data_IF_025267227875
#
_entry.id   IF_025267227875
#
_cell.length_a   1.000
_cell.length_b   1.000
_cell.length_c   1.000
_cell.angle_alpha   90.00
_cell.angle_beta   90.00
_cell.angle_gamma   90.00
#
_symmetry.space_group_name_H-M   'P 1'
#
loop_
_entity.id
_entity.type
_entity.pdbx_description
1 polymer ?
#
# COMPACT_ATOMS: atom_id res chain seq x y z
N UNK A 1 32.26 82.55 -30.84
CA UNK A 1 31.08 81.56 -30.86
C UNK A 1 30.92 80.19 -29.18
N UNK A 2 31.56 81.09 -28.59
CA UNK A 2 31.70 80.15 -26.84
C UNK A 2 30.58 80.68 -26.11
N UNK A 3 29.57 81.16 -26.22
CA UNK A 3 28.58 81.85 -25.42
C UNK A 3 27.58 80.63 -25.13
N UNK A 4 27.58 79.63 -25.79
CA UNK A 4 26.09 78.68 -25.77
C UNK A 4 27.26 77.33 -25.40
N UNK A 5 27.92 77.46 -25.05
CA UNK A 5 28.95 76.05 -24.84
C UNK A 5 28.12 75.82 -22.84
N UNK A 6 27.93 76.61 -22.11
CA UNK A 6 27.78 76.55 -20.93
C UNK A 6 25.99 75.84 -20.66
N UNK A 7 25.47 76.05 -21.61
CA UNK A 7 24.06 75.95 -22.22
C UNK A 7 23.69 74.17 -22.54
N UNK A 8 24.76 74.01 -23.56
CA UNK A 8 24.77 72.63 -24.32
C UNK A 8 25.59 71.72 -23.07
N UNK A 9 26.30 72.21 -22.22
CA UNK A 9 27.18 71.23 -21.00
C UNK A 9 26.12 71.06 -20.07
N UNK A 10 25.52 71.80 -19.80
CA UNK A 10 23.73 71.83 -18.65
C UNK A 10 22.51 71.00 -19.41
N UNK A 11 22.60 70.52 -20.37
CA UNK A 11 21.72 69.81 -21.71
C UNK A 11 22.18 68.28 -21.28
N UNK A 12 23.42 68.47 -21.67
CA UNK A 12 24.64 66.83 -21.63
C UNK A 12 24.12 66.50 -20.24
N UNK A 13 24.50 67.55 -19.02
CA UNK A 13 24.63 66.99 -17.52
C UNK A 13 22.89 66.05 -17.25
N UNK A 14 22.48 67.09 -17.77
CA UNK A 14 20.71 66.46 -17.72
C UNK A 14 20.44 65.52 -17.99
N UNK A 15 21.20 65.19 -19.68
CA UNK A 15 20.83 64.30 -20.38
C UNK A 15 20.93 62.91 -19.40
N UNK A 16 22.48 62.78 -18.66
CA UNK A 16 23.29 61.78 -18.47
C UNK A 16 22.59 61.35 -17.35
N UNK A 17 22.32 62.22 -16.40
CA UNK A 17 21.48 62.27 -15.39
C UNK A 17 19.81 61.65 -15.52
N UNK A 18 19.04 62.30 -16.15
CA UNK A 18 18.30 61.10 -16.78
C UNK A 18 18.57 59.72 -17.06
N UNK A 19 19.26 59.55 -17.81
CA UNK A 19 20.04 58.49 -18.34
C UNK A 19 20.47 57.52 -17.21
N UNK A 20 21.12 57.66 -16.34
CA UNK A 20 21.19 57.08 -15.09
C UNK A 20 19.83 56.86 -14.02
N UNK A 21 19.28 57.88 -14.16
CA UNK A 21 18.19 57.78 -13.28
C UNK A 21 17.48 56.18 -14.02
N UNK A 22 17.11 56.72 -15.10
CA UNK A 22 16.51 55.38 -15.87
C UNK A 22 17.33 54.34 -15.71
N UNK A 23 18.09 53.93 -15.70
CA UNK A 23 18.74 52.65 -15.30
C UNK A 23 18.91 52.14 -14.11
N UNK A 24 19.27 53.25 -13.59
CA UNK A 24 18.74 52.62 -12.07
C UNK A 24 17.04 51.78 -11.94
N UNK A 25 15.80 52.94 -12.50
CA UNK A 25 14.48 52.20 -12.44
C UNK A 25 14.60 51.41 -13.31
N UNK A 26 15.38 50.93 -14.39
CA UNK A 26 15.08 49.61 -15.41
C UNK A 26 15.50 48.34 -14.21
N UNK A 27 16.86 48.79 -13.49
CA UNK A 27 17.46 47.67 -12.68
C UNK A 27 16.26 47.01 -11.27
N UNK A 28 15.61 48.15 -10.92
CA UNK A 28 14.88 48.31 -9.89
C UNK A 28 13.66 47.32 -9.84
N UNK A 29 12.95 47.54 -11.43
CA UNK A 29 12.00 46.81 -11.78
C UNK A 29 12.19 45.37 -12.07
N UNK A 30 13.32 45.01 -12.93
CA UNK A 30 14.19 43.62 -12.77
C UNK A 30 13.91 42.94 -11.71
N UNK A 31 14.90 43.75 -10.98
CA UNK A 31 14.99 43.14 -9.19
C UNK A 31 13.56 42.72 -8.76
N UNK A 32 12.62 43.13 -8.64
CA UNK A 32 11.24 43.45 -8.11
C UNK A 32 10.74 42.78 -8.90
N UNK A 33 10.66 42.53 -10.04
CA UNK A 33 9.91 41.22 -10.79
C UNK A 33 10.14 40.11 -10.61
N UNK A 34 11.89 39.78 -10.19
CA UNK A 34 12.77 38.62 -9.78
C UNK A 34 11.50 38.26 -8.44
N UNK A 35 11.83 39.17 -8.07
CA UNK A 35 11.64 39.09 -6.40
C UNK A 35 10.24 38.54 -6.35
N UNK A 36 8.99 39.28 -7.16
CA UNK A 36 8.09 38.61 -7.37
C UNK A 36 7.13 37.28 -7.80
N UNK A 37 8.35 37.28 -9.10
CA UNK A 37 7.86 35.64 -9.59
C UNK A 37 8.41 34.87 -7.92
N UNK A 38 9.40 34.93 -7.24
CA UNK A 38 10.27 34.02 -6.24
C UNK A 38 8.79 33.82 -5.48
N UNK A 39 8.36 35.11 -4.96
CA UNK A 39 7.59 35.53 -4.05
C UNK A 39 6.38 34.26 -4.67
N UNK A 40 5.43 34.43 -5.58
CA UNK A 40 4.58 33.44 -6.24
C UNK A 40 4.91 31.88 -5.93
N UNK A 41 6.19 31.78 -6.78
CA UNK A 41 6.70 30.24 -6.30
C UNK A 41 6.70 30.26 -5.29
N UNK A 42 7.13 30.54 -4.44
CA UNK A 42 7.18 29.98 -2.72
C UNK A 42 5.85 29.84 -1.99
N UNK A 43 4.86 30.69 -2.57
CA UNK A 43 2.97 30.83 -2.09
C UNK A 43 2.56 29.32 -3.09
N UNK A 44 2.64 29.20 -4.46
CA UNK A 44 2.67 28.03 -4.65
C UNK A 44 2.84 26.86 -4.27
N UNK A 45 4.11 26.47 -3.50
CA UNK A 45 4.88 25.37 -3.02
C UNK A 45 4.46 25.21 -1.29
N UNK A 46 3.83 26.30 -0.70
CA UNK A 46 3.10 26.65 0.35
C UNK A 46 1.72 25.79 0.46
N UNK A 47 1.09 26.41 -0.67
CA UNK A 47 -0.39 25.84 -1.11
C UNK A 47 0.04 24.24 -0.95
N UNK A 48 0.37 23.91 -2.80
CA UNK A 48 0.73 22.71 -2.78
C UNK A 48 1.19 21.84 -1.35
N UNK A 49 1.98 22.27 -0.68
CA UNK A 49 2.51 20.92 0.59
C UNK A 49 1.35 21.34 1.71
N UNK A 50 0.27 22.17 2.05
CA UNK A 50 -0.71 22.04 2.66
C UNK A 50 -1.79 21.16 1.34
N UNK A 51 -2.09 20.98 0.32
CA UNK A 51 -2.34 20.07 0.04
C UNK A 51 -1.90 18.68 0.03
N UNK A 52 -0.60 18.06 -0.26
CA UNK A 52 -0.14 16.71 0.15
C UNK A 52 -0.27 16.61 1.96
N UNK A 53 -0.35 17.12 2.86
CA UNK A 53 -0.70 16.92 4.30
C UNK A 53 -1.64 16.45 4.08
N UNK A 54 -3.11 17.05 3.43
CA UNK A 54 -4.44 16.26 3.37
C UNK A 54 -4.38 14.95 2.68
N UNK A 55 -3.77 14.81 2.42
CA UNK A 55 -3.12 13.50 1.43
C UNK A 55 -2.56 12.33 2.71
N UNK A 56 -1.39 13.26 3.46
CA UNK A 56 -1.09 12.25 4.03
C UNK A 56 -1.95 11.87 5.59
N UNK A 57 -2.80 12.58 5.68
CA UNK A 57 -3.64 12.58 7.05
C UNK A 57 -4.97 11.47 6.12
N UNK A 58 -5.25 11.63 5.42
CA UNK A 58 -5.84 10.71 4.40
C UNK A 58 -5.03 9.08 4.48
N UNK A 59 -3.95 8.78 4.06
CA UNK A 59 -3.19 8.02 4.36
C UNK A 59 -3.17 7.29 5.65
N UNK A 60 -2.68 7.93 6.64
CA UNK A 60 -2.70 7.64 8.38
C UNK A 60 -4.57 7.12 8.80
N UNK A 61 -5.33 8.01 8.08
CA UNK A 61 -6.53 7.50 8.62
C UNK A 61 -7.15 6.45 8.35
N UNK A 62 -6.54 5.52 6.75
CA UNK A 62 -6.49 4.79 5.86
C UNK A 62 -5.47 3.68 6.49
N UNK A 63 -4.33 3.69 7.04
CA UNK A 63 -3.67 3.28 7.98
C UNK A 63 -4.38 1.93 9.04
N UNK A 64 -3.98 0.95 8.60
CA UNK A 64 -4.78 0.00 10.16
C UNK A 64 -4.37 0.28 11.51
N UNK A 65 -6.13 0.29 12.18
CA UNK A 65 -6.20 0.45 13.33
C UNK A 65 -5.39 -0.16 14.22
N UNK A 66 -4.91 0.07 15.44
CA UNK A 66 -4.29 -0.25 16.49
C UNK A 66 -4.78 -1.79 17.29
N UNK A 67 -6.03 -1.90 16.95
CA UNK A 67 -6.55 -2.84 16.86
C UNK A 67 -6.29 -4.48 15.89
N UNK A 68 -6.00 -3.86 14.92
CA UNK A 68 -5.13 -4.95 14.42
C UNK A 68 -4.79 -6.67 14.05
N UNK A 69 -5.28 -7.24 14.11
CA UNK A 69 -5.16 -8.80 14.56
C UNK A 69 -5.37 -8.80 16.04
N UNK A 70 -6.19 -8.02 16.74
CA UNK A 70 -6.21 -7.86 17.91
C UNK A 70 -6.86 -9.60 17.99
N UNK A 71 -8.13 -9.38 17.76
CA UNK A 71 -9.28 -10.93 17.61
C UNK A 71 -8.69 -12.19 17.40
N UNK A 72 -7.98 -12.37 16.15
CA UNK A 72 -7.14 -13.45 15.95
C UNK A 72 -5.96 -13.76 16.64
N UNK A 73 -5.09 -13.12 17.27
CA UNK A 73 -3.95 -12.88 18.45
C UNK A 73 -4.87 -13.32 19.50
N UNK A 74 -6.34 -12.94 20.20
CA UNK A 74 -6.56 -13.29 21.23
C UNK A 74 -7.50 -14.85 20.70
N UNK A 75 -7.84 -15.09 19.59
CA UNK A 75 -8.37 -16.30 19.48
C UNK A 75 -7.23 -17.53 19.28
N UNK A 76 -5.81 -17.10 18.95
CA UNK A 76 -4.87 -18.04 19.02
C UNK A 76 -4.56 -18.32 20.72
N UNK A 77 -4.34 -17.45 21.51
CA UNK A 77 -4.27 -17.44 23.10
C UNK A 77 -4.96 -17.99 23.57
N UNK A 78 -6.36 -17.84 23.18
CA UNK A 78 -7.54 -18.95 24.04
C UNK A 78 -7.65 -20.55 23.55
N UNK A 79 -7.29 -20.59 21.96
CA UNK A 79 -7.86 -21.69 21.77
C UNK A 79 -5.97 -23.44 21.62
N UNK A 80 -5.13 -22.11 21.52
CA UNK A 80 -3.80 -23.17 20.87
C UNK A 80 -3.17 -22.86 22.26
N UNK A 81 -2.53 -24.66 22.56
CA UNK A 81 -1.87 -24.79 23.71
C UNK A 81 -0.90 -23.52 23.82
N UNK A 82 -0.34 -22.78 24.92
CA UNK A 82 1.10 -21.75 24.85
C UNK A 82 2.28 -22.65 24.86
N UNK A 83 3.05 -21.82 23.72
CA UNK A 83 4.61 -22.45 23.77
C UNK A 83 4.35 -23.24 21.92
N UNK A 84 3.27 -23.67 22.12
CA UNK A 84 3.22 -24.22 20.17
C UNK A 84 3.90 -22.80 19.27
N UNK A 85 3.91 -23.84 18.24
CA UNK A 85 4.35 -22.39 17.06
C UNK A 85 3.81 -22.56 16.16
N UNK A 86 3.13 -20.73 15.37
CA UNK A 86 2.49 -20.33 14.98
C UNK A 86 3.23 -20.27 13.63
N UNK A 87 2.43 -20.79 12.39
CA UNK A 87 3.48 -20.23 10.90
C UNK A 87 2.65 -18.89 10.58
N UNK A 88 3.46 -18.04 10.85
CA UNK A 88 2.83 -16.55 10.30
C UNK A 88 3.38 -16.68 8.93
N UNK A 89 2.38 -15.86 7.43
CA UNK A 89 2.80 -15.68 6.12
C UNK A 89 4.13 -14.78 6.21
N UNK A 90 3.45 -13.71 7.32
CA UNK A 90 4.24 -12.53 6.77
C UNK A 90 5.21 -11.92 8.26
N UNK A 91 6.33 -11.13 7.85
CA UNK A 91 6.98 -10.76 8.77
C UNK A 91 6.79 -9.54 9.02
N UNK A 92 6.34 -8.89 8.26
CA UNK A 92 6.15 -7.61 9.23
C UNK A 92 4.54 -7.27 10.11
N UNK A 93 3.72 -8.83 9.97
CA UNK A 93 2.36 -8.90 10.80
C UNK A 93 3.16 -8.68 12.06
N UNK A 94 4.70 -9.64 12.45
CA UNK A 94 5.05 -10.22 13.68
C UNK A 94 4.92 -9.05 15.15
N UNK A 95 5.12 -7.75 14.44
CA UNK A 95 5.43 -6.65 15.76
C UNK A 95 3.78 -6.81 16.49
N UNK A 96 2.97 -6.80 16.26
CA UNK A 96 1.44 -7.03 16.30
C UNK A 96 0.88 -8.18 16.68
N UNK A 97 1.51 -9.26 16.26
CA UNK A 97 1.08 -10.71 16.75
C UNK A 97 1.60 -10.85 17.79
N UNK A 98 2.85 -10.83 18.09
CA UNK A 98 3.73 -10.76 19.58
C UNK A 98 3.43 -9.72 20.48
N UNK A 99 2.97 -8.52 19.89
CA UNK A 99 2.20 -7.57 21.17
C UNK A 99 1.27 -8.00 21.68
N UNK A 100 0.14 -8.88 21.10
CA UNK A 100 -1.37 -9.17 21.39
C UNK A 100 -0.87 -11.09 21.97
N UNK A 101 -0.04 -11.33 21.53
CA UNK A 101 0.28 -12.98 21.98
C UNK A 101 1.57 -13.02 21.93
N UNK A 102 2.40 -13.09 23.61
CA UNK A 102 3.88 -13.47 23.54
C UNK A 102 3.91 -14.59 24.27
N UNK A 103 2.87 -15.30 24.40
CA UNK A 103 2.86 -17.07 24.89
C UNK A 103 3.30 -18.04 24.16
N UNK A 104 3.08 -17.18 22.58
CA UNK A 104 3.69 -18.26 21.41
C UNK A 104 4.76 -18.24 20.56
N UNK A 105 5.49 -19.54 19.90
CA UNK A 105 6.90 -18.47 19.00
C UNK A 105 6.43 -18.47 17.53
N UNK A 106 7.17 -17.94 16.74
CA UNK A 106 6.77 -17.29 15.48
C UNK A 106 7.38 -17.91 14.35
N UNK A 107 7.69 -18.14 13.18
CA UNK A 107 8.48 -18.39 12.55
C UNK A 107 9.19 -17.04 12.23
N UNK A 108 8.85 -16.23 11.69
CA UNK A 108 9.62 -15.56 10.57
C UNK A 108 9.05 -13.58 11.81
N UNK A 109 10.02 -13.02 12.01
CA UNK A 109 9.45 -11.35 12.62
C UNK A 109 10.60 -10.68 12.43
N UNK A 110 11.31 -10.36 12.10
CA UNK A 110 12.12 -9.58 12.24
C UNK A 110 12.88 -9.90 10.80
N UNK A 111 13.81 -9.19 10.05
CA UNK A 111 14.02 -9.05 8.71
C UNK A 111 14.13 -10.92 8.46
N UNK A 112 13.39 -11.36 7.06
CA UNK A 112 13.52 -12.56 6.77
C UNK A 112 14.89 -12.79 6.20
N UNK A 113 15.53 -11.89 5.95
CA UNK A 113 17.18 -12.31 5.90
C UNK A 113 17.94 -13.13 7.20
N UNK A 114 17.48 -12.94 8.36
CA UNK A 114 17.94 -13.65 9.83
C UNK A 114 17.91 -15.59 9.50
N UNK A 115 16.87 -15.85 8.76
CA UNK A 115 16.15 -17.13 8.56
C UNK A 115 17.03 -17.47 7.31
N UNK A 116 17.28 -16.40 6.32
CA UNK A 116 18.12 -17.15 5.14
C UNK A 116 19.89 -17.46 5.51
N UNK A 117 19.96 -16.22 6.07
CA UNK A 117 21.27 -16.82 7.43
C UNK A 117 21.32 -17.56 7.61
N UNK A 118 21.17 -17.91 8.63
CA UNK A 118 20.71 -19.33 8.90
C UNK A 118 20.50 -20.71 8.65
N UNK A 119 19.22 -20.50 7.61
CA UNK A 119 19.44 -21.78 7.08
C UNK A 119 18.69 -21.41 6.22
N UNK A 120 19.30 -21.20 4.65
CA UNK A 120 19.01 -20.85 3.11
C UNK A 120 17.84 -21.54 2.69
N UNK A 121 17.84 -23.16 2.88
CA UNK A 121 17.03 -23.91 2.81
C UNK A 121 15.24 -24.13 2.96
N UNK A 122 15.35 -23.89 4.63
CA UNK A 122 14.41 -23.32 5.20
C UNK A 122 13.69 -22.12 5.01
N UNK A 123 14.38 -21.38 4.32
CA UNK A 123 14.16 -19.65 4.21
C UNK A 123 13.38 -19.81 2.70
N UNK A 124 13.72 -20.44 2.05
CA UNK A 124 13.41 -20.74 0.45
C UNK A 124 12.10 -21.68 1.02
N UNK A 125 12.24 -22.73 1.16
CA UNK A 125 11.04 -23.36 1.98
C UNK A 125 9.69 -22.89 2.37
N UNK A 126 10.05 -21.36 3.79
CA UNK A 126 9.19 -20.72 3.75
C UNK A 126 8.49 -19.66 3.12
N UNK A 127 9.15 -19.46 1.70
CA UNK A 127 9.26 -18.12 0.37
C UNK A 127 7.87 -19.43 -0.80
N UNK A 128 8.22 -20.71 -0.41
CA UNK A 128 7.67 -21.27 -1.29
C UNK A 128 6.08 -21.58 -0.93
N UNK A 129 6.15 -21.57 0.36
CA UNK A 129 4.81 -22.04 1.33
C UNK A 129 4.06 -20.67 0.95
N UNK A 130 4.15 -19.39 1.22
CA UNK A 130 4.51 -18.14 1.67
C UNK A 130 3.27 -17.52 0.38
N UNK A 131 3.67 -18.09 -0.68
CA UNK A 131 3.87 -17.74 -1.91
C UNK A 131 2.90 -18.86 -2.79
N UNK A 132 2.39 -20.06 -1.85
CA UNK A 132 1.64 -20.71 -2.53
C UNK A 132 1.89 -21.41 -3.78
N UNK A 133 3.24 -21.49 -4.02
CA UNK A 133 4.13 -22.73 -5.15
C UNK A 133 4.07 -23.80 -4.79
N UNK A 134 3.14 -24.76 -3.25
CA UNK A 134 3.33 -25.68 -2.85
C UNK A 134 2.27 -26.50 -2.66
N UNK A 135 2.24 -27.18 -3.48
CA UNK A 135 0.87 -27.88 -3.95
C UNK A 135 -0.10 -28.34 -2.45
N UNK A 136 0.79 -29.55 -1.34
CA UNK A 136 0.35 -29.65 0.17
C UNK A 136 1.16 -28.98 1.10
N UNK A 137 0.98 -28.17 1.51
CA UNK A 137 1.89 -27.53 2.29
C UNK A 137 1.70 -28.15 3.63
N UNK A 138 0.31 -28.85 3.67
CA UNK A 138 0.67 -29.20 5.28
C UNK A 138 1.61 -30.14 5.87
N UNK A 139 2.00 -30.94 4.96
CA UNK A 139 3.13 -32.09 5.74
C UNK A 139 4.48 -30.83 5.94
N UNK A 140 5.02 -30.23 4.86
CA UNK A 140 5.89 -29.31 4.99
C UNK A 140 6.22 -28.42 6.61
N UNK A 141 4.55 -27.88 6.90
CA UNK A 141 4.49 -26.70 8.00
C UNK A 141 5.01 -28.10 9.08
N UNK A 142 4.23 -28.81 9.13
CA UNK A 142 4.25 -29.75 10.45
C UNK A 142 5.64 -30.06 10.66
N UNK A 143 6.30 -30.54 9.64
CA UNK A 143 7.68 -31.46 9.64
C UNK A 143 8.81 -30.97 9.34
N UNK A 144 9.17 -29.59 8.66
CA UNK A 144 10.24 -28.72 8.52
C UNK A 144 9.98 -27.71 9.58
N UNK A 145 8.60 -27.20 10.16
CA UNK A 145 8.89 -25.57 10.79
C UNK A 145 8.18 -25.99 12.10
N UNK A 146 7.64 -27.20 12.49
CA UNK A 146 6.86 -27.47 13.85
C UNK A 146 5.84 -26.71 13.79
N UNK A 147 5.08 -26.34 13.59
CA UNK A 147 4.02 -25.92 13.54
C UNK A 147 2.50 -26.98 13.14
N UNK A 148 1.74 -26.27 13.41
CA UNK A 148 0.13 -26.94 13.54
C UNK A 148 -0.90 -26.15 13.21
N UNK A 149 -0.69 -24.58 13.71
CA UNK A 149 -1.60 -23.31 13.34
C UNK A 149 -0.54 -22.68 12.17
N UNK A 150 -1.44 -22.20 11.28
CA UNK A 150 -0.94 -21.06 10.01
C UNK A 150 -1.73 -19.80 10.82
N UNK A 151 -1.46 -18.79 10.69
CA UNK A 151 -1.73 -17.72 10.73
C UNK A 151 -1.56 -16.68 9.33
N UNK A 152 -2.70 -16.23 8.56
CA UNK A 152 -2.03 -15.53 7.64
C UNK A 152 -3.11 -14.04 7.49
N UNK A 153 -2.47 -13.13 7.23
CA UNK A 153 -3.19 -11.98 6.63
C UNK A 153 -4.45 -11.92 5.57
N UNK A 154 -5.04 -11.38 5.28
CA UNK A 154 -5.91 -11.30 4.22
C UNK A 154 -5.48 -10.54 3.08
N UNK A 155 -3.97 -10.53 2.30
CA UNK A 155 -3.36 -9.88 1.39
C UNK A 155 -3.22 -10.48 -0.04
N UNK A 156 -3.48 -10.56 -1.09
CA UNK A 156 -3.69 -11.23 -2.26
C UNK A 156 -2.40 -12.55 -2.37
N UNK A 157 -1.36 -12.16 -1.92
CA UNK A 157 0.24 -12.73 -1.95
C UNK A 157 0.09 -14.21 -1.46
N UNK A 158 -1.15 -14.42 -0.89
CA UNK A 158 -1.38 -15.34 0.45
C UNK A 158 -2.33 -16.05 -0.40
N UNK A 159 -3.28 -15.97 -1.57
CA UNK A 159 -4.46 -16.49 -1.53
C UNK A 159 -4.12 -18.12 -2.37
N UNK A 160 -3.13 -18.20 -3.30
CA UNK A 160 -2.57 -19.26 -3.85
C UNK A 160 -2.37 -20.31 -2.53
N UNK A 161 -1.89 -20.15 -1.49
CA UNK A 161 -1.57 -20.73 -0.22
C UNK A 161 -3.27 -20.93 0.10
N UNK A 162 -3.69 -20.45 0.65
CA UNK A 162 -4.84 -20.44 1.09
C UNK A 162 -6.02 -21.51 0.16
N UNK A 163 -6.23 -21.87 -0.96
CA UNK A 163 -6.88 -21.88 -1.97
C UNK A 163 -6.04 -23.58 -1.58
N UNK A 164 -4.77 -23.53 -1.91
CA UNK A 164 -4.02 -24.89 -1.79
C UNK A 164 -4.37 -25.86 -0.66
N UNK A 165 -4.76 -24.78 0.69
CA UNK A 165 -4.46 -25.25 1.66
C UNK A 165 -5.72 -25.96 2.15
N UNK A 166 -6.39 -24.98 1.90
CA UNK A 166 -8.45 -25.58 1.87
C UNK A 166 -8.69 -26.69 0.50
N UNK A 167 -8.01 -26.40 -0.65
CA UNK A 167 -8.41 -28.07 -1.27
C UNK A 167 -7.79 -29.48 -1.03
N UNK A 168 -6.40 -28.80 -0.30
CA UNK A 168 -5.75 -30.42 0.03
C UNK A 168 -6.56 -30.96 1.18
N UNK A 169 -7.77 -30.92 1.80
CA UNK A 169 -8.14 -31.45 2.53
C UNK A 169 -6.76 -31.87 4.14
N UNK A 170 -6.27 -30.74 4.21
CA UNK A 170 -5.30 -31.33 5.90
C UNK A 170 -5.67 -30.14 6.47
N UNK A 171 -6.14 -28.75 5.82
CA UNK A 171 -5.91 -27.96 6.46
C UNK A 171 -7.90 -27.50 7.06
N UNK A 172 -8.13 -27.13 8.93
CA UNK A 172 -9.51 -26.64 8.41
C UNK A 172 -9.03 -25.13 8.68
N UNK A 173 -10.60 -23.90 8.52
CA UNK A 173 -10.45 -22.95 9.16
C UNK A 173 -10.63 -22.55 10.39
N UNK A 174 -9.59 -22.63 11.48
CA UNK A 174 -10.23 -22.43 12.19
C UNK A 174 -11.45 -21.53 13.11
N UNK A 175 -10.57 -19.94 12.36
CA UNK A 175 -10.99 -18.65 13.14
C UNK A 175 -10.94 -17.76 11.82
N UNK A 176 -11.81 -16.49 11.31
CA UNK A 176 -11.82 -16.06 10.28
C UNK A 176 -12.49 -14.37 10.79
N UNK A 177 -11.46 -13.42 10.66
CA UNK A 177 -11.93 -12.25 10.81
C UNK A 177 -11.81 -11.29 9.58
N UNK A 178 -12.10 -9.65 9.69
CA UNK A 178 -11.60 -8.70 8.72
C UNK A 178 -10.04 -8.74 8.32
N UNK A 179 -9.53 -8.87 9.53
CA UNK A 179 -7.75 -9.07 9.43
C UNK A 179 -7.07 -10.12 8.81
N UNK A 180 -7.70 -11.33 9.03
CA UNK A 180 -6.64 -12.38 9.26
C UNK A 180 -7.58 -13.85 9.18
N UNK A 181 -6.49 -14.73 9.25
CA UNK A 181 -7.21 -16.23 8.84
C UNK A 181 -5.80 -17.37 9.37
N UNK A 182 -7.08 -18.03 10.03
CA UNK A 182 -6.37 -19.06 10.98
C UNK A 182 -6.78 -20.27 10.63
N UNK A 183 -5.43 -21.26 10.41
CA UNK A 183 -5.65 -22.04 9.44
C UNK A 183 -5.31 -23.21 10.74
N UNK A 184 -5.44 -24.46 11.08
CA UNK A 184 -5.48 -25.93 11.96
C UNK A 184 -5.10 -26.78 10.91
N UNK A 185 -3.44 -27.59 11.14
CA UNK A 185 -3.52 -28.98 10.16
C UNK A 185 -3.93 -29.70 11.07
N UNK A 186 -4.87 -30.77 10.23
CA UNK A 186 -5.52 -31.65 10.89
C UNK A 186 -4.39 -32.95 11.08
N UNK A 187 -4.80 -33.89 11.99
CA UNK A 187 -4.04 -34.94 12.20
C UNK A 187 -3.88 -36.37 11.21
N UNK A 188 -5.28 -35.78 10.18
CA UNK A 188 -6.08 -36.86 9.10
C UNK A 188 -6.30 -35.72 8.10
N UNK A 189 -6.19 -35.97 6.79
CA UNK A 189 -6.59 -35.61 5.78
C UNK A 189 -8.21 -36.18 5.51
N UNK A 190 -9.05 -35.47 5.45
CA UNK A 190 -10.33 -35.46 5.19
C UNK A 190 -10.50 -34.85 3.96
N UNK A 191 -12.43 -34.56 3.92
CA UNK A 191 -12.91 -34.04 2.49
C UNK A 191 -12.76 -32.48 2.75
N UNK A 192 -12.08 -31.25 1.53
CA UNK A 192 -12.12 -30.36 1.26
C UNK A 192 -13.62 -30.00 1.95
N UNK A 193 -13.38 -28.45 2.30
CA UNK A 193 -14.80 -28.06 2.09
C UNK A 193 -15.37 -27.55 1.13
N UNK A 194 -16.80 -27.98 0.80
CA UNK A 194 -17.32 -27.20 -0.61
C UNK A 194 -17.33 -25.91 -0.63
N UNK A 195 -16.89 -25.76 -2.37
CA UNK A 195 -16.58 -24.51 -2.64
C UNK A 195 -18.01 -23.58 -2.66
N UNK A 196 -17.64 -22.66 -1.50
CA UNK A 196 -18.57 -21.46 -1.63
C UNK A 196 -18.56 -20.42 -2.86
N UNK A 197 -19.79 -20.85 -3.44
CA UNK A 197 -19.71 -20.19 -5.10
C UNK A 197 -20.17 -18.58 -4.61
N UNK A 198 -19.17 -17.69 -3.87
CA UNK A 198 -19.45 -16.65 -3.49
C UNK A 198 -18.59 -15.86 -4.34
N UNK A 199 -18.33 -15.69 -5.68
CA UNK A 199 -17.37 -14.66 -6.18
C UNK A 199 -17.66 -14.91 -7.73
N UNK A 200 -19.21 -14.55 -7.68
CA UNK A 200 -19.43 -13.82 -9.36
C UNK A 200 -19.90 -12.31 -9.22
N UNK A 201 -19.10 -11.29 -8.67
CA UNK A 201 -19.49 -10.13 -8.43
C UNK A 201 -19.86 -9.54 -9.88
N UNK A 202 -20.52 -8.92 -10.69
CA UNK A 202 -21.19 -9.10 -12.23
C UNK A 202 -19.95 -7.78 -12.43
N UNK A 203 -18.76 -8.78 -13.62
CA UNK A 203 -18.24 -7.36 -14.30
C UNK A 203 -19.48 -6.49 -14.94
N UNK A 204 -19.69 -5.73 -14.44
CA UNK A 204 -19.96 -4.05 -14.96
C UNK A 204 -19.48 -3.47 -16.46
N UNK A 205 -19.37 -4.47 -17.26
CA UNK A 205 -18.79 -3.79 -18.91
C UNK A 205 -19.61 -3.61 -19.44
N UNK A 206 -19.79 -2.12 -19.01
CA UNK A 206 -20.15 -0.95 -20.05
C UNK A 206 -19.64 -0.96 -21.37
N UNK A 207 -19.79 -1.56 -22.45
CA UNK A 207 -19.25 -1.33 -24.09
C UNK A 207 -20.90 -1.13 -24.62
N UNK A 208 -21.29 0.13 -25.40
CA UNK A 208 -21.44 0.96 -26.42
C UNK A 208 -21.44 -0.35 -27.26
N UNK A 209 -22.69 -0.93 -27.81
CA UNK A 209 -22.54 -0.43 -29.29
C UNK A 209 -24.59 -0.63 -30.13
N UNK A 210 -24.36 -0.22 -30.51
CA UNK A 210 -25.80 0.48 -31.69
C UNK A 210 -26.63 -0.19 -32.19
N UNK A 211 -27.79 -0.38 -32.28
CA UNK A 211 -29.14 -0.27 -33.13
C UNK A 211 -29.48 -1.66 -33.46
N UNK A 212 -31.21 -2.32 -33.09
CA UNK A 212 -31.66 -2.30 -34.33
C UNK A 212 -33.03 -2.14 -33.84
N UNK A 213 -33.56 -1.55 -34.54
CA UNK A 213 -35.22 -1.33 -34.54
C UNK A 213 -35.78 -2.29 -34.95
N UNK A 214 -37.19 -3.00 -33.99
CA UNK A 214 -38.04 -3.99 -34.51
C UNK A 214 -38.94 -3.42 -35.27
N UNK A 215 -39.30 -4.38 -36.27
CA UNK A 215 -40.48 -3.96 -37.55
C UNK A 215 -41.67 -3.66 -37.00
N UNK A 216 -42.44 -2.80 -37.57
CA UNK A 216 -44.09 -2.55 -36.97
C UNK A 216 -44.79 -3.62 -37.70
N UNK A 217 -45.89 -4.05 -36.63
CA UNK A 217 -46.79 -4.84 -37.29
C UNK A 217 -48.09 -4.14 -37.39
N UNK A 218 -48.45 -4.18 -38.52
CA UNK A 218 -49.80 -3.50 -38.90
C UNK A 218 -51.08 -4.11 -38.23
N UNK A 219 -51.78 -3.50 -37.52
CA UNK A 219 -52.69 -3.49 -36.98
C UNK A 219 -53.73 -2.91 -37.79
N UNK A 220 -54.91 -3.35 -38.85
CA UNK A 220 -56.26 -3.03 -39.38
C UNK A 220 -57.02 -4.00 -40.04
N UNK A 221 -58.22 -3.82 -40.15
CA UNK A 221 -59.46 -2.91 -39.33
C UNK A 221 -60.40 -3.52 -38.50
#
# INVERSE_FOLDING_TARGET
>A
MNELQPFLDREEQAQDVKAETRRELWKTIIAASIAFVLFIMMLAQVGASRFKVGGVSAEIASSEGPDHYQKGMEWIRNNVPAGERIFNTDWDDFPRMFFYDPTHSYISGLDPTYLLDKNPELAKLYEEVTLGRIENPAEIIRNRFGARYVFSDKEDVHDDLYAKAMQSGWFEQAYEDDDCVILRIRDQQGEPPPESLEDDAPDDGASDEEGDLPPEEEEKP
#
